data_IF_432327724170
#
_entry.id   IF_432327724170
#
_cell.length_a   1.000
_cell.length_b   1.000
_cell.length_c   1.000
_cell.angle_alpha   90.00
_cell.angle_beta   90.00
_cell.angle_gamma   90.00
#
_symmetry.space_group_name_H-M   'P 1'
#
loop_
_entity.id
_entity.type
_entity.pdbx_description
1 polymer ?
#
# COMPACT_ATOMS: atom_id res chain seq x y z
N UNK A 1 32.59 -1.71 -24.74
CA UNK A 1 32.78 -3.14 -23.92
C UNK A 1 31.97 -3.14 -22.51
N UNK A 2 30.61 -3.03 -23.06
CA UNK A 2 29.65 -3.05 -21.29
C UNK A 2 28.87 -3.60 -21.60
N UNK A 3 28.58 -4.90 -22.09
CA UNK A 3 27.56 -6.20 -22.26
C UNK A 3 27.99 -6.86 -20.94
N UNK A 4 29.01 -7.09 -20.53
CA UNK A 4 29.51 -9.03 -19.85
C UNK A 4 28.50 -8.52 -18.10
N UNK A 5 28.80 -7.31 -17.73
CA UNK A 5 28.59 -6.96 -16.14
C UNK A 5 26.78 -6.85 -16.27
N UNK A 6 26.05 -6.25 -17.20
CA UNK A 6 24.82 -5.59 -16.88
C UNK A 6 23.92 -7.29 -17.41
N UNK A 7 24.31 -8.07 -18.54
CA UNK A 7 23.70 -9.49 -18.50
C UNK A 7 24.44 -10.50 -17.40
N UNK A 8 25.30 -10.35 -16.45
CA UNK A 8 25.72 -11.01 -15.19
C UNK A 8 24.90 -11.00 -14.30
N UNK A 9 24.37 -9.22 -14.08
CA UNK A 9 23.30 -8.58 -12.90
C UNK A 9 22.33 -9.22 -13.64
N UNK A 10 21.85 -9.43 -14.52
CA UNK A 10 20.35 -9.89 -14.96
C UNK A 10 20.32 -11.57 -14.53
N UNK A 11 21.57 -12.45 -15.28
CA UNK A 11 21.16 -13.78 -14.93
C UNK A 11 21.05 -13.73 -13.27
N UNK A 12 21.95 -13.13 -12.64
CA UNK A 12 22.00 -13.26 -11.12
C UNK A 12 20.47 -12.70 -10.47
N UNK A 13 19.73 -11.95 -11.15
CA UNK A 13 18.36 -11.51 -10.43
C UNK A 13 17.38 -12.53 -11.09
N UNK A 14 17.70 -13.30 -11.98
CA UNK A 14 16.50 -14.27 -13.14
C UNK A 14 16.89 -15.28 -12.06
N UNK A 15 18.01 -15.90 -11.70
CA UNK A 15 18.09 -16.86 -10.91
C UNK A 15 17.56 -16.60 -8.97
N UNK A 16 17.64 -15.70 -9.15
CA UNK A 16 17.07 -15.04 -7.73
C UNK A 16 15.62 -15.11 -7.63
N UNK A 17 15.15 -14.80 -8.26
CA UNK A 17 13.68 -14.98 -8.62
C UNK A 17 12.96 -16.44 -8.52
N UNK A 18 14.12 -17.25 -9.45
CA UNK A 18 13.64 -18.92 -9.10
C UNK A 18 13.81 -19.13 -7.84
N UNK A 19 14.75 -18.82 -7.26
CA UNK A 19 14.87 -19.46 -5.96
C UNK A 19 14.05 -19.55 -4.91
N UNK A 20 13.57 -17.79 -4.74
CA UNK A 20 12.52 -17.42 -4.15
C UNK A 20 10.95 -17.99 -4.16
N UNK A 21 10.77 -17.93 -6.24
CA UNK A 21 9.86 -19.06 -6.49
C UNK A 21 9.76 -20.61 -5.72
N UNK A 22 11.29 -21.28 -5.57
CA UNK A 22 11.36 -22.35 -5.41
C UNK A 22 11.17 -22.67 -4.17
N UNK A 23 11.57 -21.58 -2.94
CA UNK A 23 11.17 -21.51 -1.99
C UNK A 23 10.06 -21.69 -1.54
N UNK A 24 9.06 -21.00 -1.99
CA UNK A 24 7.55 -20.79 -2.00
C UNK A 24 7.03 -22.36 -1.84
N UNK A 25 7.43 -22.73 -3.36
CA UNK A 25 6.79 -24.30 -3.62
C UNK A 25 7.13 -25.33 -2.36
N UNK A 26 8.93 -25.31 -1.83
CA UNK A 26 8.97 -25.80 -1.06
C UNK A 26 8.50 -25.44 0.50
N UNK A 27 7.90 -24.80 1.03
CA UNK A 27 7.60 -24.03 2.40
C UNK A 27 6.00 -25.04 1.76
N UNK A 28 5.27 -24.63 0.62
CA UNK A 28 4.08 -25.47 0.44
C UNK A 28 4.34 -26.85 0.64
N UNK A 29 4.95 -27.23 -0.06
CA UNK A 29 5.42 -29.35 0.20
C UNK A 29 5.41 -29.85 1.92
N UNK A 30 5.95 -28.30 3.18
CA UNK A 30 6.31 -28.66 3.78
C UNK A 30 5.29 -28.29 4.75
N UNK A 31 4.56 -27.35 4.68
CA UNK A 31 3.68 -26.99 5.42
C UNK A 31 1.75 -26.87 5.04
N UNK A 32 1.74 -27.21 3.76
CA UNK A 32 0.46 -27.17 3.16
C UNK A 32 -0.06 -25.74 2.24
N UNK A 33 -0.90 -25.67 1.96
CA UNK A 33 -1.53 -24.46 1.29
C UNK A 33 -1.97 -22.83 2.04
N UNK A 34 -2.71 -23.58 3.64
CA UNK A 34 -3.27 -23.18 4.40
C UNK A 34 -1.93 -21.73 4.78
N UNK A 35 -0.97 -22.49 5.25
CA UNK A 35 -0.08 -21.81 5.84
C UNK A 35 1.11 -21.56 5.11
N UNK A 36 1.15 -21.83 3.72
CA UNK A 36 1.96 -20.83 2.96
C UNK A 36 0.83 -19.61 2.38
N UNK A 37 -0.47 -19.57 2.11
CA UNK A 37 -1.48 -18.40 1.59
C UNK A 37 -1.39 -17.70 2.69
N UNK A 38 -1.17 -18.32 4.13
CA UNK A 38 -1.19 -17.24 5.36
C UNK A 38 -0.15 -16.30 5.58
N UNK A 39 1.33 -16.93 5.24
CA UNK A 39 2.16 -16.49 4.99
C UNK A 39 2.20 -15.37 3.79
N UNK A 40 2.40 -15.93 3.06
CA UNK A 40 2.35 -14.86 1.21
C UNK A 40 1.27 -13.63 1.20
N UNK A 41 -0.08 -13.65 2.47
CA UNK A 41 -0.04 -12.22 2.60
C UNK A 41 -0.09 -11.56 3.73
N UNK A 42 1.47 -12.12 4.10
CA UNK A 42 1.70 -11.18 5.15
C UNK A 42 3.23 -10.59 4.70
N UNK A 43 3.69 -9.19 5.64
CA UNK A 43 4.74 -8.64 5.08
C UNK A 43 6.01 -9.56 5.41
N UNK A 44 5.88 -10.28 6.24
CA UNK A 44 6.91 -11.45 6.20
C UNK A 44 7.65 -12.17 4.97
N UNK A 45 6.20 -12.32 4.13
CA UNK A 45 6.88 -13.01 2.72
C UNK A 45 7.44 -11.85 1.97
N UNK A 46 7.35 -10.67 2.18
CA UNK A 46 8.47 -9.85 1.02
C UNK A 46 9.82 -10.06 1.27
N UNK A 47 10.97 -9.89 0.11
CA UNK A 47 12.02 -10.51 0.27
C UNK A 47 12.68 -9.42 -0.61
N UNK A 48 13.25 -8.21 -0.82
CA UNK A 48 13.90 -7.34 -1.08
C UNK A 48 12.87 -6.94 -2.44
N UNK A 49 13.08 -7.14 -3.49
CA UNK A 49 12.21 -6.45 -4.76
C UNK A 49 11.49 -7.61 -5.30
N UNK A 50 11.39 -9.00 -4.52
CA UNK A 50 10.31 -10.09 -4.67
C UNK A 50 9.48 -9.98 -3.42
N UNK A 51 8.06 -10.24 -4.46
CA UNK A 51 6.82 -10.70 -3.99
C UNK A 51 5.97 -11.96 -4.25
N UNK A 52 6.04 -12.74 -3.98
CA UNK A 52 5.12 -14.12 -4.40
C UNK A 52 3.43 -13.44 -4.50
N UNK A 53 3.01 -13.89 -5.56
CA UNK A 53 1.37 -13.91 -5.55
C UNK A 53 0.83 -15.18 -6.17
N UNK A 54 0.32 -15.74 -5.57
CA UNK A 54 -0.47 -17.26 -5.75
C UNK A 54 -1.45 -17.44 -5.75
N UNK A 55 -1.77 -18.23 -7.11
CA UNK A 55 -3.23 -18.57 -8.47
C UNK A 55 -3.39 -20.20 -7.54
N UNK A 56 -4.88 -20.77 -7.32
CA UNK A 56 -5.89 -21.53 -7.04
C UNK A 56 -5.48 -22.36 -8.46
N UNK A 57 -5.78 -23.73 -7.45
CA UNK A 57 -6.28 -24.78 -9.14
C UNK A 57 -7.19 -24.17 -10.05
N UNK A 58 -8.32 -23.04 -9.67
CA UNK A 58 -9.64 -22.75 -10.57
C UNK A 58 -8.73 -21.55 -10.63
N UNK A 59 -7.70 -20.90 -11.03
CA UNK A 59 -7.07 -19.82 -11.69
C UNK A 59 -7.26 -18.70 -10.94
N UNK A 60 -7.84 -18.62 -9.66
CA UNK A 60 -8.43 -17.19 -8.72
C UNK A 60 -6.80 -16.96 -7.78
N UNK A 61 -6.87 -15.80 -7.71
CA UNK A 61 -5.94 -15.34 -6.49
C UNK A 61 -5.78 -15.84 -5.04
N UNK A 62 -5.08 -16.66 -4.35
CA UNK A 62 -5.28 -16.73 -3.07
C UNK A 62 -4.17 -16.28 -2.10
N UNK A 63 -3.12 -15.59 -2.83
CA UNK A 63 -2.41 -14.26 -2.05
C UNK A 63 -1.75 -13.59 -2.91
N UNK A 64 -1.60 -12.25 -2.33
CA UNK A 64 -1.15 -11.38 -2.91
C UNK A 64 -0.70 -10.70 -1.68
N UNK A 65 0.47 -10.26 -1.47
CA UNK A 65 1.46 -9.36 -0.35
C UNK A 65 0.95 -7.54 -0.58
N UNK A 66 1.35 -7.49 -1.73
CA UNK A 66 1.48 -6.23 -2.44
C UNK A 66 0.08 -5.92 -2.76
N UNK A 67 -0.78 -6.22 -3.32
CA UNK A 67 -2.68 -5.82 -4.08
C UNK A 67 -3.29 -7.05 -3.54
N UNK A 68 -3.57 -7.35 -2.14
CA UNK A 68 -4.53 -7.90 -1.62
C UNK A 68 -6.20 -7.71 -2.22
N UNK A 69 -6.18 -6.60 -2.57
CA UNK A 69 -7.40 -6.68 -3.63
C UNK A 69 -7.41 -7.00 -4.19
N UNK A 70 -6.85 -8.27 -5.37
CA UNK A 70 -6.47 -9.02 -6.22
C UNK A 70 -7.27 -10.60 -5.68
N UNK A 71 -7.08 -10.99 -4.33
CA UNK A 71 -7.43 -12.25 -3.38
C UNK A 71 -8.79 -12.45 -4.01
N UNK A 72 -9.46 -13.24 -4.58
CA UNK A 72 -10.55 -13.46 -5.01
C UNK A 72 -11.11 -13.22 -6.32
N UNK A 73 -10.22 -12.63 -7.40
CA UNK A 73 -10.51 -12.69 -8.68
C UNK A 73 -9.61 -13.45 -9.14
N UNK A 74 -10.19 -13.75 -10.77
CA UNK A 74 -9.28 -14.81 -11.40
C UNK A 74 -7.87 -14.07 -12.52
N UNK A 75 -7.06 -14.74 -12.39
CA UNK A 75 -5.59 -14.61 -12.92
C UNK A 75 -5.80 -13.90 -14.49
N UNK A 76 -6.58 -14.75 -15.17
CA UNK A 76 -7.36 -14.37 -16.50
C UNK A 76 -7.86 -13.19 -16.77
N UNK A 77 -8.13 -12.79 -15.88
CA UNK A 77 -9.04 -11.15 -16.24
C UNK A 77 -8.25 -9.88 -16.06
N UNK A 78 -7.32 -10.44 -15.08
CA UNK A 78 -5.79 -9.27 -15.70
C UNK A 78 -5.04 -9.07 -16.46
N UNK A 79 -5.46 -7.78 -16.86
CA UNK A 79 -4.94 -6.78 -18.32
C UNK A 79 -4.07 -6.14 -17.93
N UNK A 80 -2.69 -6.15 -18.90
CA UNK A 80 -1.86 -4.38 -18.68
C UNK A 80 -2.37 -3.42 -19.23
N UNK A 81 -1.86 -2.64 -18.25
CA UNK A 81 -2.29 -1.04 -18.84
C UNK A 81 -1.62 -0.80 -20.33
N UNK A 82 -1.07 -1.65 -20.88
CA UNK A 82 -0.76 -1.75 -22.65
C UNK A 82 -1.66 -2.44 -23.53
N UNK A 83 -2.80 -3.32 -22.98
CA UNK A 83 -3.25 -4.13 -23.26
C UNK A 83 -3.03 -5.43 -23.31
N UNK A 84 -2.05 -5.75 -22.39
CA UNK A 84 -1.31 -7.05 -22.47
C UNK A 84 -2.36 -8.02 -21.63
N UNK A 85 -2.79 -9.05 -22.48
CA UNK A 85 -3.60 -10.12 -21.95
C UNK A 85 -2.36 -11.01 -21.17
N UNK A 86 -1.59 -10.18 -20.21
CA UNK A 86 -0.72 -10.55 -19.28
C UNK A 86 -0.99 -11.98 -18.05
N UNK A 87 -2.27 -12.01 -17.65
CA UNK A 87 -2.74 -12.71 -16.39
C UNK A 87 -3.08 -14.23 -17.29
N UNK A 88 -3.58 -14.12 -18.77
CA UNK A 88 -3.55 -15.17 -19.62
C UNK A 88 -2.38 -16.15 -19.78
N UNK A 89 -1.60 -14.94 -20.06
CA UNK A 89 0.05 -15.68 -20.30
C UNK A 89 0.48 -16.58 -19.23
N UNK A 90 0.58 -15.93 -18.02
CA UNK A 90 1.05 -16.50 -16.93
C UNK A 90 0.41 -17.89 -16.05
N UNK A 91 -1.31 -17.88 -17.13
CA UNK A 91 -1.96 -18.89 -16.32
C UNK A 91 -1.03 -20.23 -17.13
N UNK A 92 -0.59 -19.88 -17.94
CA UNK A 92 -0.25 -21.10 -18.78
C UNK A 92 0.86 -21.52 -18.53
N UNK A 93 1.79 -21.12 -17.38
CA UNK A 93 2.61 -21.62 -16.27
C UNK A 93 2.80 -23.50 -16.52
N UNK A 94 3.75 -23.92 -16.30
CA UNK A 94 3.93 -25.50 -16.46
C UNK A 94 4.44 -26.13 -14.99
N UNK A 95 4.91 -27.18 -14.58
CA UNK A 95 6.05 -27.70 -14.03
C UNK A 95 7.37 -27.40 -14.52
N UNK A 96 7.73 -26.93 -15.57
CA UNK A 96 8.97 -26.46 -15.78
C UNK A 96 9.36 -24.95 -15.72
N UNK A 97 8.14 -24.21 -15.20
CA UNK A 97 7.93 -22.80 -15.34
C UNK A 97 8.21 -21.92 -16.90
N UNK A 98 8.11 -20.53 -16.55
CA UNK A 98 7.69 -19.71 -17.73
C UNK A 98 7.96 -18.34 -17.17
N UNK A 99 8.63 -17.49 -18.13
CA UNK A 99 9.13 -15.87 -17.93
C UNK A 99 7.46 -15.58 -18.74
N UNK A 100 7.73 -14.12 -18.01
CA UNK A 100 6.26 -13.23 -18.41
C UNK A 100 6.64 -11.54 -18.40
N UNK A 101 6.83 -10.99 -19.71
CA UNK A 101 7.20 -9.64 -19.73
C UNK A 101 5.92 -8.80 -19.60
N UNK A 102 6.04 -7.99 -18.83
CA UNK A 102 4.63 -7.07 -18.97
C UNK A 102 4.70 -6.39 -18.31
N UNK A 103 4.19 -4.86 -18.59
CA UNK A 103 3.83 -3.64 -17.68
C UNK A 103 3.27 -4.19 -16.47
N UNK A 104 3.93 -3.51 -15.16
CA UNK A 104 2.67 -3.55 -13.65
C UNK A 104 3.13 -2.85 -12.94
N UNK A 105 2.33 -1.90 -11.93
CA UNK A 105 2.41 -1.18 -11.19
C UNK A 105 3.87 -1.68 -10.43
N UNK A 106 4.84 -0.51 -10.32
CA UNK A 106 5.54 -1.09 -9.19
C UNK A 106 5.51 -0.64 -8.01
N UNK A 107 5.40 -1.81 -6.85
CA UNK A 107 5.17 -1.22 -5.56
C UNK A 107 5.73 0.02 -4.99
N UNK A 108 7.04 0.15 -5.49
CA UNK A 108 8.37 0.68 -5.04
C UNK A 108 8.69 2.37 -5.35
N UNK A 109 8.10 2.17 -6.38
CA UNK A 109 8.29 3.55 -7.81
C UNK A 109 6.75 4.10 -7.92
N UNK A 110 5.96 3.10 -7.69
CA UNK A 110 4.43 3.24 -7.93
C UNK A 110 4.31 3.57 -8.87
N UNK A 111 5.27 3.68 -10.34
CA UNK A 111 4.80 3.94 -11.55
C UNK A 111 4.64 2.37 -12.47
N UNK A 112 4.13 2.36 -13.46
CA UNK A 112 4.03 1.24 -14.35
C UNK A 112 5.60 0.46 -14.91
N UNK A 113 6.24 -0.38 -14.24
CA UNK A 113 7.44 -0.58 -15.17
C UNK A 113 7.41 -1.83 -15.89
N UNK A 114 8.32 -2.45 -16.62
CA UNK A 114 8.71 -3.41 -17.46
C UNK A 114 8.96 -4.63 -16.32
N UNK A 115 7.94 -5.18 -16.21
CA UNK A 115 8.17 -6.49 -14.89
C UNK A 115 8.70 -8.03 -15.85
N UNK A 116 9.27 -8.76 -15.04
CA UNK A 116 9.90 -9.99 -15.81
C UNK A 116 9.44 -10.93 -14.48
N UNK A 117 8.31 -11.57 -14.93
CA UNK A 117 8.00 -13.09 -13.77
C UNK A 117 8.00 -14.00 -14.21
N UNK A 118 8.66 -14.66 -13.44
CA UNK A 118 8.86 -16.51 -13.13
C UNK A 118 7.55 -16.94 -12.47
N UNK A 119 6.79 -17.47 -13.25
CA UNK A 119 5.60 -18.19 -13.04
C UNK A 119 5.97 -19.78 -13.21
N UNK A 120 5.55 -20.54 -11.96
CA UNK A 120 5.42 -22.27 -12.34
C UNK A 120 4.43 -22.60 -11.41
N UNK A 121 3.36 -24.20 -11.89
CA UNK A 121 2.81 -24.58 -11.76
C UNK A 121 3.08 -25.91 -10.62
N UNK A 122 2.66 -25.56 -9.86
CA UNK A 122 2.85 -27.34 -8.89
C UNK A 122 1.81 -27.58 -8.17
N UNK A 123 1.39 -28.83 -8.02
CA UNK A 123 0.25 -29.48 -7.37
C UNK A 123 -1.26 -28.73 -7.79
N UNK A 124 -1.13 -27.88 -9.55
CA UNK A 124 -2.47 -27.27 -10.20
C UNK A 124 -1.87 -26.16 -9.55
N UNK A 125 -1.57 -25.53 -8.38
CA UNK A 125 -1.14 -23.94 -8.05
C UNK A 125 -0.20 -23.42 -9.05
N UNK A 126 -0.50 -21.80 -9.16
CA UNK A 126 1.23 -21.23 -10.07
C UNK A 126 1.59 -20.39 -8.78
N UNK A 127 2.49 -20.42 -8.79
CA UNK A 127 3.63 -19.68 -8.25
C UNK A 127 4.04 -18.68 -8.48
N UNK A 128 4.27 -17.60 -8.32
CA UNK A 128 5.00 -16.70 -9.36
C UNK A 128 5.46 -15.58 -8.66
N UNK A 129 6.58 -14.66 -8.82
CA UNK A 129 7.21 -13.96 -8.45
C UNK A 129 8.13 -13.06 -9.80
N UNK A 130 8.57 -12.03 -9.42
CA UNK A 130 9.10 -11.16 -10.67
C UNK A 130 10.00 -9.99 -10.39
N UNK A 131 10.57 -9.33 -11.20
CA UNK A 131 11.52 -8.17 -10.60
C UNK A 131 11.09 -7.15 -11.96
N UNK A 132 11.39 -6.11 -11.65
CA UNK A 132 11.32 -4.47 -12.28
C UNK A 132 12.67 -4.47 -12.80
N UNK A 133 12.47 -4.57 -14.50
CA UNK A 133 13.40 -3.68 -14.96
C UNK A 133 13.43 -2.32 -15.20
N UNK A 134 14.32 -1.15 -14.38
CA UNK A 134 14.00 0.24 -15.00
C UNK A 134 15.03 0.78 -15.90
N UNK A 135 13.97 0.67 -16.98
CA UNK A 135 14.13 1.66 -18.09
C UNK A 135 15.98 2.84 -18.05
N UNK A 136 16.70 3.12 -18.65
CA UNK A 136 17.15 3.79 -18.09
C UNK A 136 16.90 5.61 -18.11
N UNK A 137 15.72 5.53 -17.89
CA UNK A 137 14.66 6.78 -17.32
C UNK A 137 13.77 6.10 -16.14
N UNK A 138 14.48 6.57 -15.51
CA UNK A 138 13.32 6.72 -13.75
C UNK A 138 12.69 7.53 -14.33
N UNK A 139 11.11 7.44 -14.51
CA UNK A 139 10.25 8.53 -14.74
C UNK A 139 10.19 8.79 -13.53
N UNK A 140 9.90 10.27 -13.90
CA UNK A 140 9.89 11.39 -12.77
C UNK A 140 8.45 11.39 -12.62
N UNK A 141 8.11 10.69 -10.97
CA UNK A 141 6.70 10.00 -10.66
C UNK A 141 6.33 12.01 -10.35
N UNK A 142 5.77 12.19 -11.12
CA UNK A 142 5.61 13.97 -11.16
C UNK A 142 4.30 14.19 -10.25
N UNK A 143 3.74 13.23 -9.95
CA UNK A 143 3.16 13.40 -8.66
C UNK A 143 4.23 13.54 -6.96
N UNK A 144 5.07 13.53 -7.00
CA UNK A 144 5.96 13.46 -5.85
C UNK A 144 6.24 14.74 -5.37
N UNK A 145 6.52 15.73 -6.21
CA UNK A 145 6.88 17.07 -6.39
C UNK A 145 5.41 17.96 -6.81
N UNK A 146 4.76 17.37 -6.74
CA UNK A 146 3.26 18.25 -7.40
C UNK A 146 2.17 18.69 -6.30
N UNK A 147 2.22 20.28 -6.88
CA UNK A 147 0.76 20.33 -5.61
C UNK A 147 -0.39 19.06 -5.80
N UNK A 148 -0.49 18.63 -4.96
CA UNK A 148 -1.81 17.60 -4.94
C UNK A 148 -2.77 18.15 -5.20
N UNK A 149 -3.29 19.46 -5.29
CA UNK A 149 -4.44 19.66 -5.54
C UNK A 149 -4.49 19.45 -7.23
N UNK A 150 -3.58 20.20 -7.90
CA UNK A 150 -2.67 20.56 -8.93
C UNK A 150 -3.36 19.23 -9.57
N UNK A 151 -2.33 18.39 -9.23
CA UNK A 151 -1.84 16.76 -9.49
C UNK A 151 -3.37 15.74 -9.43
N UNK A 152 -4.05 16.31 -8.70
CA UNK A 152 -5.88 15.46 -8.65
C UNK A 152 -6.40 16.09 -9.99
N UNK A 153 -6.25 17.09 -10.37
CA UNK A 153 -7.35 17.67 -11.59
C UNK A 153 -6.43 17.00 -12.34
N UNK A 154 -5.02 16.82 -12.99
CA UNK A 154 -4.52 16.19 -13.97
C UNK A 154 -4.52 14.74 -14.41
N UNK A 155 -5.00 14.31 -13.28
CA UNK A 155 -5.39 13.04 -13.01
C UNK A 155 -6.79 12.61 -13.65
N UNK A 156 -7.29 13.02 -13.00
CA UNK A 156 -8.76 13.05 -13.50
C UNK A 156 -8.49 13.35 -15.27
N UNK A 157 -7.85 14.58 -15.68
CA UNK A 157 -7.92 14.80 -16.98
C UNK A 157 -7.46 13.64 -17.85
N UNK A 158 -6.35 13.21 -17.42
CA UNK A 158 -6.06 11.79 -18.12
C UNK A 158 -6.81 10.72 -18.29
N UNK A 159 -7.52 10.72 -17.29
CA UNK A 159 -8.73 9.75 -16.69
C UNK A 159 -10.17 10.09 -18.20
N UNK A 160 -10.26 10.94 -18.31
CA UNK A 160 -10.97 11.86 -19.86
C UNK A 160 -10.61 11.75 -20.87
N UNK A 161 -9.02 12.28 -21.42
CA UNK A 161 -8.45 12.22 -22.26
C UNK A 161 -8.31 10.25 -22.77
N UNK A 162 -7.76 9.48 -21.67
CA UNK A 162 -8.34 7.85 -22.09
C UNK A 162 -9.40 7.72 -22.86
N UNK A 163 -10.67 8.13 -21.94
CA UNK A 163 -11.87 7.89 -22.59
C UNK A 163 -12.09 8.77 -24.12
N UNK A 164 -11.93 9.46 -23.99
CA UNK A 164 -12.01 10.02 -25.33
C UNK A 164 -11.13 9.31 -26.36
N UNK A 165 -9.89 9.22 -26.05
CA UNK A 165 -9.09 8.76 -27.04
C UNK A 165 -9.39 6.95 -27.31
N UNK A 166 -9.98 6.53 -26.59
CA UNK A 166 -9.71 4.76 -26.48
C UNK A 166 -11.49 4.32 -26.09
N UNK A 167 -12.45 5.48 -25.38
CA UNK A 167 -13.80 4.89 -25.46
C UNK A 167 -14.06 4.31 -23.92
N UNK A 168 -15.27 4.51 -23.30
CA UNK A 168 -15.25 4.00 -22.28
C UNK A 168 -15.29 2.29 -21.53
N UNK A 169 -15.44 1.35 -22.95
CA UNK A 169 -14.82 0.12 -22.31
C UNK A 169 -13.17 0.06 -22.32
N UNK A 170 -12.36 0.90 -22.21
CA UNK A 170 -10.74 0.77 -22.81
C UNK A 170 -10.64 1.33 -21.03
N UNK A 171 -11.11 2.89 -21.20
CA UNK A 171 -11.15 3.77 -19.67
C UNK A 171 -11.22 2.70 -18.74
N UNK A 172 -12.48 2.12 -18.93
CA UNK A 172 -13.37 1.47 -17.60
C UNK A 172 -12.34 0.20 -17.01
N UNK A 173 -11.79 -0.63 -17.89
CA UNK A 173 -11.16 -1.97 -17.72
C UNK A 173 -9.55 -1.38 -17.13
N UNK A 174 -9.10 -0.39 -17.75
CA UNK A 174 -8.12 0.25 -16.96
C UNK A 174 -8.23 0.88 -15.83
N UNK A 175 -9.04 1.91 -15.49
CA UNK A 175 -9.10 2.37 -14.37
C UNK A 175 -10.19 1.65 -13.56
N UNK A 176 -10.74 0.10 -13.13
CA UNK A 176 -10.86 -0.81 -12.54
C UNK A 176 -9.43 -1.56 -12.38
N UNK A 177 -8.75 -1.21 -12.87
CA UNK A 177 -7.43 -2.37 -13.11
C UNK A 177 -6.72 -1.17 -11.74
N UNK A 178 -5.82 -2.03 -10.41
CA UNK A 178 -4.90 -1.49 -9.78
C UNK A 178 -3.79 -0.71 -10.77
N UNK A 179 -3.32 -1.17 -11.99
CA UNK A 179 -2.34 -0.30 -13.03
C UNK A 179 -2.86 1.29 -13.13
N UNK A 180 -4.21 1.87 -12.51
CA UNK A 180 -4.35 3.30 -12.77
C UNK A 180 -3.77 3.61 -11.66
N UNK A 181 -3.50 3.33 -10.33
CA UNK A 181 -3.00 3.97 -8.64
C UNK A 181 -1.82 4.28 -9.59
N UNK A 182 -1.59 5.78 -9.04
CA UNK A 182 -0.61 6.83 -8.92
C UNK A 182 -0.46 7.55 -7.30
N UNK A 183 0.21 6.99 -6.50
CA UNK A 183 0.41 7.48 -5.12
C UNK A 183 -0.44 7.43 -4.51
N UNK A 184 -1.22 7.78 -3.95
CA UNK A 184 -2.59 7.67 -3.26
C UNK A 184 -3.79 7.66 -4.41
N UNK A 185 -3.55 8.23 -5.99
CA UNK A 185 -4.41 8.86 -6.94
C UNK A 185 -5.08 7.12 -7.28
N UNK A 186 -6.80 7.57 -6.98
CA UNK A 186 -7.30 6.43 -8.17
C UNK A 186 -8.57 6.69 -8.81
N UNK A 187 -8.90 6.33 -9.60
CA UNK A 187 -9.81 6.76 -10.01
C UNK A 187 -11.23 6.43 -9.86
N UNK A 188 -12.58 7.06 -9.55
CA UNK A 188 -13.79 6.84 -9.24
C UNK A 188 -14.93 7.11 -10.25
N UNK A 189 -15.84 7.04 -11.03
CA UNK A 189 -16.22 7.57 -12.35
C UNK A 189 -17.77 6.61 -12.30
N UNK A 190 -19.09 7.84 -12.74
CA UNK A 190 -20.45 7.15 -12.62
C UNK A 190 -20.56 7.45 -14.08
N UNK A 191 -21.98 6.65 -14.64
CA UNK A 191 -22.28 6.65 -15.30
C UNK A 191 -23.16 8.13 -15.61
N UNK A 192 -24.47 8.32 -16.77
CA UNK A 192 -25.13 9.12 -16.60
C UNK A 192 -26.16 9.19 -15.75
N UNK A 193 -26.46 8.10 -15.42
CA UNK A 193 -27.07 7.78 -13.87
C UNK A 193 -26.82 8.53 -12.36
N UNK A 194 -25.57 8.34 -12.33
CA UNK A 194 -24.37 8.30 -11.23
C UNK A 194 -24.42 7.19 -10.83
N UNK A 195 -24.55 6.33 -11.30
CA UNK A 195 -24.13 4.95 -10.81
C UNK A 195 -22.79 4.72 -11.12
N UNK A 196 -22.18 4.04 -10.31
CA UNK A 196 -20.55 3.52 -10.60
C UNK A 196 -20.25 2.68 -11.32
N UNK A 197 -19.51 3.25 -12.31
CA UNK A 197 -18.69 1.85 -12.89
C UNK A 197 -17.05 1.80 -12.99
N UNK A 198 -16.86 2.67 -12.45
CA UNK A 198 -15.28 2.36 -11.76
C UNK A 198 -15.18 2.86 -10.47
N UNK A 199 -14.54 2.08 -10.21
CA UNK A 199 -13.70 2.06 -8.50
C UNK A 199 -12.83 1.20 -7.66
N UNK A 200 -11.36 1.26 -8.35
CA UNK A 200 -10.59 -0.05 -8.13
C UNK A 200 -10.28 -0.24 -6.43
N UNK A 201 -10.02 0.59 -6.14
CA UNK A 201 -10.24 1.10 -4.52
C UNK A 201 -10.78 0.09 -3.78
N UNK A 202 -12.62 -0.53 -4.22
CA UNK A 202 -13.45 -0.74 -3.56
C UNK A 202 -14.53 -1.29 -4.81
N UNK A 203 -14.21 -2.21 -5.40
CA UNK A 203 -14.82 -2.59 -6.44
C UNK A 203 -16.13 -2.60 -6.21
N UNK A 204 -16.35 -3.62 -4.75
CA UNK A 204 -18.04 -3.34 -4.62
C UNK A 204 -18.66 -2.13 -4.91
N UNK A 205 -18.19 -1.50 -5.00
CA UNK A 205 -19.19 0.03 -5.08
C UNK A 205 -19.77 -0.16 -6.72
N UNK A 206 -19.15 -0.78 -7.36
CA UNK A 206 -19.54 -0.73 -9.00
C UNK A 206 -21.17 -1.51 -9.21
N UNK A 207 -22.38 -0.59 -9.65
CA UNK A 207 -23.57 -0.65 -9.83
C UNK A 207 -24.56 0.09 -8.61
N UNK A 208 -23.79 0.74 -7.42
CA UNK A 208 -24.62 1.28 -6.67
C UNK A 208 -24.95 3.13 -7.23
N UNK A 209 -25.75 3.77 -6.91
CA UNK A 209 -25.80 5.01 -7.43
C UNK A 209 -25.16 5.54 -5.85
N UNK A 210 -24.10 6.63 -6.65
CA UNK A 210 -23.23 7.51 -5.82
C UNK A 210 -24.38 8.52 -4.71
N UNK A 211 -25.84 8.50 -5.10
CA UNK A 211 -26.21 9.20 -3.93
C UNK A 211 -26.90 8.46 -2.94
N UNK A 212 -26.26 7.16 -2.75
CA UNK A 212 -26.89 6.11 -1.84
C UNK A 212 -25.57 6.28 -0.98
N UNK A 213 -24.68 6.57 -1.03
CA UNK A 213 -23.20 6.54 -0.23
C UNK A 213 -23.05 7.63 0.68
N UNK A 214 -23.08 7.36 1.66
CA UNK A 214 -22.56 8.59 2.89
C UNK A 214 -21.89 7.83 3.68
N UNK A 215 -20.65 9.48 4.20
CA UNK A 215 -20.03 8.92 5.23
C UNK A 215 -20.19 8.32 6.25
N UNK A 216 -19.12 7.61 6.95
CA UNK A 216 -19.21 6.62 8.33
C UNK A 216 -19.70 8.17 9.44
N UNK A 217 -19.38 9.14 9.31
CA UNK A 217 -19.77 10.54 10.05
C UNK A 217 -20.88 10.69 9.68
N UNK A 218 -21.92 10.26 8.48
CA UNK A 218 -22.67 10.88 8.19
C UNK A 218 -23.09 11.69 7.42
N UNK A 219 -22.17 12.22 6.72
CA UNK A 219 -21.74 12.91 5.47
C UNK A 219 -22.49 12.39 4.31
N UNK A 220 -23.06 13.61 3.81
CA UNK A 220 -23.77 12.87 2.54
C UNK A 220 -23.09 12.72 1.02
N UNK A 221 -22.06 12.65 1.34
CA UNK A 221 -20.70 12.73 0.30
C UNK A 221 -21.64 12.43 -1.26
N UNK A 222 -22.05 11.47 -1.40
CA UNK A 222 -22.50 10.97 -2.43
C UNK A 222 -23.31 12.01 -3.55
N UNK A 223 -24.36 12.57 -2.47
CA UNK A 223 -25.04 13.73 -2.87
C UNK A 223 -24.12 15.07 -3.44
N UNK A 224 -22.75 15.36 -2.42
CA UNK A 224 -21.91 16.55 -2.39
C UNK A 224 -21.33 16.09 -4.27
N UNK A 225 -20.76 14.98 -4.31
CA UNK A 225 -20.12 14.60 -5.58
C UNK A 225 -21.23 14.69 -7.21
N UNK A 226 -22.31 14.16 -6.90
CA UNK A 226 -23.05 14.09 -8.04
C UNK A 226 -23.79 15.85 -7.90
N UNK A 227 -23.55 16.62 -7.44
CA UNK A 227 -23.59 18.42 -8.17
C UNK A 227 -22.09 18.86 -8.99
N UNK A 228 -21.38 17.71 -9.43
CA UNK A 228 -20.04 18.07 -10.44
C UNK A 228 -20.83 18.45 -11.65
N UNK A 229 -20.22 19.74 -12.28
CA UNK A 229 -20.85 20.61 -13.74
C UNK A 229 -19.52 20.15 -14.25
N UNK A 230 -19.71 20.54 -15.35
CA UNK A 230 -18.52 20.48 -16.38
C UNK A 230 -17.12 21.55 -15.75
N UNK A 231 -17.48 22.65 -14.61
CA UNK A 231 -16.37 23.64 -13.73
C UNK A 231 -15.77 22.81 -13.07
N UNK A 232 -16.16 21.46 -12.50
CA UNK A 232 -15.82 20.23 -11.51
C UNK A 232 -16.00 20.90 -10.34
N UNK A 233 -16.04 20.27 -8.97
CA UNK A 233 -16.12 20.44 -7.82
C UNK A 233 -15.37 19.71 -7.15
N UNK A 234 -14.81 20.82 -5.78
CA UNK A 234 -13.80 20.06 -4.53
C UNK A 234 -15.05 19.56 -3.39
N UNK A 235 -14.79 18.37 -2.84
CA UNK A 235 -15.38 18.17 -1.77
C UNK A 235 -14.84 17.05 -0.79
N UNK A 236 -14.80 17.43 0.14
CA UNK A 236 -13.93 16.81 1.51
C UNK A 236 -15.05 15.49 2.10
N UNK A 237 -13.85 14.84 2.55
CA UNK A 237 -15.14 13.13 3.23
C UNK A 237 -14.01 12.86 4.04
N UNK A 238 -14.52 11.99 4.75
CA UNK A 238 -13.81 11.25 4.93
C UNK A 238 -14.14 9.64 4.27
N UNK A 239 -12.26 9.08 4.47
CA UNK A 239 -12.65 7.71 2.92
C UNK A 239 -11.42 7.25 3.25
N UNK A 240 -11.49 5.79 2.78
CA UNK A 240 -10.46 4.66 2.92
C UNK A 240 -9.39 4.99 2.36
N UNK A 241 -8.50 5.46 2.98
CA UNK A 241 -7.01 5.80 2.41
C UNK A 241 -6.48 4.18 1.95
N UNK A 242 -5.80 4.37 0.46
CA UNK A 242 -5.82 3.60 -0.31
C UNK A 242 -4.53 2.29 0.20
N UNK A 243 -3.99 2.63 0.85
CA UNK A 243 -3.05 1.56 1.41
C UNK A 243 -3.31 1.71 2.71
N UNK A 244 -3.86 2.46 3.47
CA UNK A 244 -4.00 1.86 4.57
C UNK A 244 -5.47 1.51 5.08
N UNK A 245 -6.34 1.96 4.59
CA UNK A 245 -8.16 1.63 4.62
C UNK A 245 -8.71 1.97 5.69
N UNK A 246 -7.99 3.12 6.04
CA UNK A 246 -8.56 3.46 7.32
C UNK A 246 -9.06 4.95 6.73
N UNK A 247 -10.53 5.13 6.84
CA UNK A 247 -11.28 6.43 6.95
C UNK A 247 -10.64 7.71 7.44
N UNK A 248 -10.33 8.26 6.42
CA UNK A 248 -9.35 9.84 6.81
C UNK A 248 -9.87 10.94 6.13
N UNK A 249 -9.41 12.23 6.30
CA UNK A 249 -9.46 12.92 5.59
C UNK A 249 -9.09 12.80 4.31
N UNK A 250 -10.03 13.23 2.85
CA UNK A 250 -9.87 13.00 1.47
C UNK A 250 -10.89 14.24 1.18
N UNK A 251 -9.68 15.30 0.67
CA UNK A 251 -10.21 16.17 -0.49
C UNK A 251 -10.07 15.62 -2.05
N UNK A 252 -11.87 15.69 -2.39
CA UNK A 252 -11.81 14.90 -3.67
C UNK A 252 -12.18 16.20 -5.19
N UNK A 253 -11.59 16.04 -6.14
CA UNK A 253 -12.06 16.44 -7.06
C UNK A 253 -13.13 15.75 -8.06
N UNK A 254 -14.47 16.38 -8.40
CA UNK A 254 -15.43 15.73 -9.16
C UNK A 254 -15.73 16.56 -10.53
N UNK A 255 -15.86 15.92 -11.83
CA UNK A 255 -16.28 16.88 -12.77
C UNK A 255 -17.04 16.33 -13.58
N UNK A 256 -17.87 16.85 -14.25
CA UNK A 256 -18.44 15.89 -15.29
C UNK A 256 -18.22 16.20 -17.03
N UNK A 257 -18.10 15.39 -17.48
CA UNK A 257 -17.82 15.48 -19.08
C UNK A 257 -18.58 14.30 -19.77
N UNK A 258 -18.81 14.45 -20.69
CA UNK A 258 -20.05 13.59 -21.63
C UNK A 258 -20.99 13.08 -20.67
N UNK A 259 -21.76 13.49 -19.93
CA UNK A 259 -22.73 13.05 -18.68
C UNK A 259 -22.28 11.77 -17.85
N UNK A 260 -20.99 12.02 -17.96
CA UNK A 260 -20.11 10.88 -16.94
C UNK A 260 -19.56 11.93 -15.83
N UNK A 261 -19.05 11.18 -14.32
CA UNK A 261 -18.64 11.72 -13.96
C UNK A 261 -17.08 11.05 -13.43
N UNK A 262 -16.08 11.94 -13.72
CA UNK A 262 -15.18 11.46 -13.30
C UNK A 262 -14.32 12.19 -12.00
N UNK A 263 -13.84 11.46 -11.14
CA UNK A 263 -13.28 12.17 -9.55
C UNK A 263 -12.07 10.60 -9.32
N UNK A 264 -11.38 11.94 -9.13
CA UNK A 264 -10.37 11.29 -7.72
C UNK A 264 -9.92 12.38 -6.62
N UNK A 265 -8.87 12.27 -5.89
CA UNK A 265 -8.44 12.81 -4.49
C UNK A 265 -7.36 12.49 -3.97
N UNK A 266 -7.00 13.55 -2.95
CA UNK A 266 -5.82 13.46 -2.02
C UNK A 266 -6.44 12.86 -0.58
N UNK A 267 -5.22 12.40 0.05
CA UNK A 267 -5.40 12.70 1.43
C UNK A 267 -4.35 13.92 2.03
N UNK A 268 -5.18 15.29 2.28
CA UNK A 268 -4.68 16.13 3.29
C UNK A 268 -3.65 15.78 4.33
N UNK A 269 -2.25 16.05 4.16
CA UNK A 269 -1.44 15.90 5.81
C UNK A 269 -2.04 16.77 7.30
N UNK A 270 -1.79 16.35 8.24
CA UNK A 270 -2.06 17.66 9.23
C UNK A 270 -0.86 18.82 9.62
N UNK A 271 -1.60 19.40 9.54
CA UNK A 271 -1.31 20.95 9.54
C UNK A 271 0.10 21.24 10.60
N UNK A 272 0.11 20.61 11.73
CA UNK A 272 0.78 20.48 12.50
C UNK A 272 1.17 19.18 12.90
N UNK A 273 2.21 18.15 12.55
CA UNK A 273 2.45 16.97 12.65
C UNK A 273 3.08 16.73 14.01
N UNK A 274 4.00 17.72 14.59
CA UNK A 274 4.52 17.45 15.80
C UNK A 274 3.63 17.87 16.92
N UNK A 275 2.89 18.60 17.00
CA UNK A 275 2.08 19.24 17.76
C UNK A 275 0.77 17.45 18.03
N UNK A 276 0.79 17.07 16.75
CA UNK A 276 -0.51 16.00 16.84
C UNK A 276 0.29 14.93 17.13
N UNK A 277 1.61 14.56 17.18
CA UNK A 277 2.12 13.28 17.39
C UNK A 277 2.18 13.40 19.06
N UNK A 278 2.79 14.40 19.67
CA UNK A 278 2.89 14.40 21.20
C UNK A 278 1.27 14.59 21.66
N UNK A 279 0.51 14.73 20.82
CA UNK A 279 -1.28 14.71 21.55
C UNK A 279 -1.57 13.22 21.55
N UNK A 280 -1.05 12.61 20.22
CA UNK A 280 -1.40 11.11 20.17
C UNK A 280 -0.62 10.36 21.55
N UNK A 281 0.54 11.02 21.69
CA UNK A 281 1.22 9.75 22.68
C UNK A 281 0.60 10.39 23.85
N UNK A 282 0.35 11.69 24.09
CA UNK A 282 -0.55 12.52 25.68
C UNK A 282 -1.79 11.14 25.28
N UNK A 283 -2.71 10.64 24.79
CA UNK A 283 -3.46 10.16 25.02
C UNK A 283 -3.58 9.00 25.37
N UNK A 284 -2.32 7.96 24.83
CA UNK A 284 -1.94 6.91 24.74
C UNK A 284 -1.73 6.96 26.63
N UNK A 285 -0.53 7.65 26.72
CA UNK A 285 -0.35 8.04 28.22
C UNK A 285 -1.99 8.30 29.19
N UNK A 286 -2.94 8.85 29.13
CA UNK A 286 -4.21 9.25 29.71
C UNK A 286 -5.05 7.83 29.55
N UNK A 287 -4.67 6.87 28.60
CA UNK A 287 -5.54 5.96 28.48
C UNK A 287 -5.06 5.54 29.48
N UNK A 288 -3.56 4.63 29.18
CA UNK A 288 -2.61 4.20 30.53
C UNK A 288 -2.89 4.49 31.97
N UNK A 289 -3.01 5.52 32.05
CA UNK A 289 -3.12 6.08 33.38
C UNK A 289 -4.57 5.74 34.27
N UNK A 290 -5.80 6.07 33.00
CA UNK A 290 -7.38 5.63 33.40
C UNK A 290 -7.43 4.15 33.48
N UNK A 291 -7.30 3.39 32.49
CA UNK A 291 -7.58 1.85 32.80
C UNK A 291 -6.33 0.86 32.48
N UNK A 292 -5.40 1.13 32.71
CA UNK A 292 -4.09 0.00 32.97
C UNK A 292 -3.55 -0.24 31.74
N UNK A 293 -2.54 -0.92 31.84
CA UNK A 293 -1.73 -1.61 30.95
C UNK A 293 -2.11 -2.59 30.11
N UNK A 294 -3.14 -3.78 30.62
CA UNK A 294 -3.53 -4.47 29.62
C UNK A 294 -4.79 -3.98 28.73
N UNK A 295 -5.42 -3.51 29.37
CA UNK A 295 -6.57 -2.27 28.42
C UNK A 295 -5.73 -1.51 27.83
N UNK A 296 -4.66 -0.90 27.55
CA UNK A 296 -3.74 -0.15 26.88
C UNK A 296 -3.34 -1.16 25.92
N UNK A 297 -2.63 -2.49 25.99
CA UNK A 297 -2.16 -3.18 25.17
C UNK A 297 -3.09 -3.89 24.38
N UNK A 298 -4.21 -3.90 24.64
CA UNK A 298 -4.96 -4.92 23.91
C UNK A 298 -5.73 -3.70 22.88
N UNK A 299 -6.24 -2.36 23.12
CA UNK A 299 -6.22 -1.58 22.34
C UNK A 299 -5.67 -0.60 21.57
N UNK A 300 -4.47 -0.62 21.70
CA UNK A 300 -3.46 -0.29 21.10
C UNK A 300 -2.90 -1.23 19.94
N UNK A 301 -2.39 -2.76 20.47
CA UNK A 301 -2.77 -3.51 18.81
C UNK A 301 -3.62 -3.56 18.34
N UNK A 302 -5.16 -2.92 18.27
CA UNK A 302 -5.87 -2.71 17.15
C UNK A 302 -6.06 -2.38 16.21
N UNK A 303 -6.69 -2.43 15.15
CA UNK A 303 -6.40 -1.45 13.92
C UNK A 303 -7.19 -0.20 14.13
N UNK A 304 -7.84 0.02 15.48
CA UNK A 304 -8.87 1.36 15.72
C UNK A 304 -7.76 2.09 16.13
N UNK A 305 -6.94 1.68 17.01
CA UNK A 305 -5.82 2.81 17.89
C UNK A 305 -4.76 3.50 16.75
N UNK A 306 -4.82 3.15 15.26
CA UNK A 306 -3.82 3.58 14.75
C UNK A 306 -4.52 4.85 13.91
N UNK A 307 -3.96 5.91 13.66
CA UNK A 307 -4.88 7.50 13.09
C UNK A 307 -3.62 7.75 12.40
N UNK A 308 -4.22 7.59 10.78
CA UNK A 308 -2.93 7.68 9.17
C UNK A 308 -1.77 7.10 9.58
N UNK A 309 -1.09 8.00 9.65
CA UNK A 309 0.32 7.37 9.95
C UNK A 309 0.85 7.48 11.22
N UNK A 310 0.27 7.73 12.52
CA UNK A 310 0.63 7.20 13.64
C UNK A 310 0.40 6.39 14.40
N UNK A 311 0.73 5.82 15.26
CA UNK A 311 0.38 4.23 15.65
C UNK A 311 1.63 4.54 17.08
N UNK A 312 1.18 3.56 18.07
CA UNK A 312 1.70 3.49 19.53
C UNK A 312 2.53 2.87 19.22
N UNK A 313 4.34 2.53 19.68
CA UNK A 313 4.89 1.84 20.21
C UNK A 313 5.17 1.82 21.60
N UNK A 314 4.77 0.84 22.24
CA UNK A 314 4.78 1.04 23.50
C UNK A 314 5.86 -0.20 24.23
N UNK A 315 6.82 -0.13 25.07
CA UNK A 315 8.09 -1.02 25.60
C UNK A 315 7.40 -0.95 26.93
N UNK A 316 8.10 -2.00 27.15
CA UNK A 316 8.22 -1.91 29.50
C UNK A 316 9.73 -1.22 29.23
N UNK A 317 10.17 -0.49 29.95
CA UNK A 317 11.81 0.43 30.21
C UNK A 317 12.29 -0.23 30.86
N UNK A 318 11.85 -1.44 31.63
CA UNK A 318 12.96 -2.19 32.61
C UNK A 318 13.89 -2.99 32.01
N UNK A 319 13.41 -3.93 30.73
CA UNK A 319 14.04 -4.76 29.72
C UNK A 319 13.97 -4.77 28.36
N UNK A 320 13.34 -3.81 27.88
CA UNK A 320 13.00 -3.41 26.61
C UNK A 320 11.77 -4.23 25.83
N UNK A 321 11.13 -4.95 26.57
CA UNK A 321 10.27 -5.72 25.91
C UNK A 321 9.27 -4.53 25.24
N UNK A 322 8.74 -5.29 23.82
CA UNK A 322 7.77 -4.37 23.45
C UNK A 322 6.28 -4.44 22.96
N UNK A 323 5.39 -4.42 23.69
CA UNK A 323 4.28 -4.43 24.24
C UNK A 323 2.89 -4.59 23.28
N UNK A 324 3.57 -3.20 22.92
CA UNK A 324 2.31 -2.90 21.83
C UNK A 324 3.00 -2.11 19.80
N UNK A 325 2.58 -2.97 19.03
CA UNK A 325 3.64 -2.21 17.63
C UNK A 325 2.10 -3.23 17.00
N UNK A 326 1.57 -1.78 16.43
CA UNK A 326 -0.15 -2.54 15.73
C UNK A 326 -0.22 -2.80 13.99
N UNK A 327 1.38 -2.14 13.44
CA UNK A 327 2.25 -2.03 12.33
C UNK A 327 2.59 -3.51 11.92
N UNK A 328 3.56 -3.20 13.25
CA UNK A 328 4.95 -4.66 12.80
C UNK A 328 4.60 -5.85 13.94
N UNK A 329 3.57 -6.35 14.08
CA UNK A 329 3.02 -7.09 15.32
C UNK A 329 4.52 -7.70 15.21
N UNK A 330 4.92 -8.61 14.97
CA UNK A 330 6.09 -9.27 14.99
C UNK A 330 7.28 -9.13 15.87
N UNK A 331 7.00 -7.76 16.29
CA UNK A 331 7.97 -6.80 17.21
C UNK A 331 7.40 -6.87 19.03
N UNK A 332 6.40 -6.97 18.95
CA UNK A 332 5.37 -7.39 20.09
C UNK A 332 6.20 -8.90 20.74
N UNK A 333 6.53 -8.54 21.72
CA UNK A 333 7.32 -9.53 22.66
C UNK A 333 8.69 -10.04 22.37
N UNK A 334 8.88 -9.04 21.75
CA UNK A 334 10.63 -8.55 21.37
C UNK A 334 10.88 -7.41 21.90
N UNK A 335 12.61 -7.67 22.34
CA UNK A 335 13.17 -6.41 22.86
C UNK A 335 13.39 -5.60 21.73
N UNK A 336 12.82 -4.02 22.14
CA UNK A 336 12.60 -2.94 21.58
C UNK A 336 14.04 -2.58 20.91
N UNK A 337 15.51 -3.29 21.31
CA UNK A 337 16.49 -2.64 20.73
C UNK A 337 16.85 -3.36 19.65
N UNK A 338 16.26 -3.94 19.70
CA UNK A 338 16.21 -4.87 17.46
C UNK A 338 15.87 -4.20 16.86
N UNK A 339 15.42 -3.04 17.09
CA UNK A 339 14.64 -2.30 16.07
C UNK A 339 15.89 -1.57 15.22
N UNK A 340 16.36 -1.47 14.13
CA UNK A 340 17.61 -0.68 13.47
C UNK A 340 16.54 0.29 12.55
N UNK A 341 17.45 1.39 11.97
CA UNK A 341 17.55 2.04 11.11
C UNK A 341 18.26 1.77 9.69
N UNK A 342 17.84 1.84 8.86
CA UNK A 342 18.68 1.95 7.59
C UNK A 342 19.74 2.33 7.32
N UNK A 343 20.21 3.62 7.29
CA UNK A 343 21.15 3.78 7.43
C UNK A 343 22.54 2.90 8.96
N UNK A 344 23.31 2.35 8.30
CA UNK A 344 24.06 1.66 8.80
C UNK A 344 23.98 0.81 10.52
N UNK A 345 22.71 0.30 10.48
CA UNK A 345 22.15 -0.20 11.40
C UNK A 345 22.19 1.23 12.73
N UNK A 346 21.22 2.05 12.67
CA UNK A 346 21.35 3.11 13.31
C UNK A 346 20.52 2.72 14.35
N UNK A 347 20.66 2.12 15.73
CA UNK A 347 19.72 2.00 17.01
C UNK A 347 18.71 2.54 17.28
N UNK A 348 17.60 2.24 16.33
CA UNK A 348 16.52 3.21 16.52
C UNK A 348 15.81 2.85 17.72
N UNK A 349 15.78 1.44 18.03
CA UNK A 349 15.46 0.37 19.29
C UNK A 349 16.18 1.05 20.48
N UNK A 350 17.57 1.51 20.48
CA UNK A 350 18.23 2.08 21.27
C UNK A 350 17.60 3.88 21.78
N UNK A 351 17.03 4.29 20.83
CA UNK A 351 16.62 5.81 21.10
C UNK A 351 15.29 5.66 21.98
N UNK A 352 14.64 4.90 21.30
CA UNK A 352 13.17 4.12 21.63
C UNK A 352 13.59 3.90 23.34
N UNK A 353 14.22 3.18 23.92
CA UNK A 353 14.51 2.62 24.67
C UNK A 353 15.52 3.63 26.13
N UNK A 354 15.86 4.26 25.59
CA UNK A 354 16.59 5.26 26.10
C UNK A 354 15.82 6.18 26.23
N UNK A 355 14.60 6.58 25.96
CA UNK A 355 13.30 7.73 26.11
C UNK A 355 13.68 8.01 27.51
N UNK A 356 13.74 9.43 27.89
CA UNK A 356 13.46 10.32 29.30
C UNK A 356 12.43 10.68 29.72
N UNK A 357 12.02 11.26 30.83
CA UNK A 357 10.88 11.66 31.08
C UNK A 357 10.06 12.85 30.48
N UNK A 358 10.97 13.45 30.60
CA UNK A 358 10.68 14.94 29.56
C UNK A 358 9.65 14.87 28.31
N UNK A 359 10.36 13.22 27.14
CA UNK A 359 10.26 12.82 25.95
C UNK A 359 11.69 13.73 25.47
N UNK A 360 11.27 13.22 24.00
CA UNK A 360 11.78 14.18 22.91
C UNK A 360 11.89 13.70 21.62
N UNK A 361 12.30 14.28 20.14
CA UNK A 361 12.28 14.43 19.00
C UNK A 361 13.69 13.53 18.58
N UNK A 362 13.75 12.11 17.47
CA UNK A 362 14.84 11.70 16.87
C UNK A 362 14.06 11.69 15.80
N UNK A 363 15.10 11.84 14.72
CA UNK A 363 14.54 11.21 13.18
C UNK A 363 15.96 9.84 13.02
N UNK A 364 15.20 8.88 11.98
CA UNK A 364 15.93 8.09 11.58
C UNK A 364 15.27 7.88 9.65
N UNK A 365 16.53 7.58 9.26
CA UNK A 365 16.41 7.01 7.82
C UNK A 365 14.88 5.93 7.47
N UNK A 366 13.97 5.54 7.61
CA UNK A 366 13.22 3.94 7.45
C UNK A 366 13.21 4.05 5.95
N UNK A 367 14.28 2.74 5.92
CA UNK A 367 13.90 1.85 4.39
C UNK A 367 12.47 1.76 4.42
N UNK A 368 11.45 2.35 3.31
CA UNK A 368 10.24 1.32 3.09
C UNK A 368 10.86 0.13 2.43
N UNK A 369 10.80 -1.17 3.26
CA UNK A 369 10.98 -2.64 2.84
C UNK A 369 10.77 -2.79 1.58
N UNK A 370 11.52 -3.00 0.79
CA UNK A 370 12.10 -3.16 -0.91
C UNK A 370 11.95 -1.73 -1.85
N UNK A 371 11.93 -0.78 -1.46
CA UNK A 371 12.90 0.25 -2.24
C UNK A 371 14.20 0.44 -1.95
N UNK A 372 14.82 1.14 -2.77
CA UNK A 372 16.12 2.07 -2.45
C UNK A 372 16.06 3.74 -2.09
N UNK A 373 14.62 3.43 -1.88
CA UNK A 373 14.11 5.25 -1.08
C UNK A 373 14.00 4.77 0.36
N UNK A 374 14.58 6.22 1.37
CA UNK A 374 14.30 6.52 2.43
C UNK A 374 13.64 7.55 2.97
N UNK A 375 12.63 7.23 3.69
CA UNK A 375 11.70 8.24 4.56
C UNK A 375 12.56 8.43 5.19
N UNK A 376 12.30 10.15 5.88
CA UNK A 376 13.11 10.22 6.74
C UNK A 376 11.47 10.39 8.34
N UNK A 377 11.74 9.31 9.12
CA UNK A 377 10.83 9.16 9.84
C UNK A 377 10.91 10.43 11.29
N UNK A 378 10.39 10.91 11.66
CA UNK A 378 10.29 12.01 12.74
C UNK A 378 9.56 11.31 13.82
N UNK A 379 10.08 10.69 14.93
CA UNK A 379 9.58 10.06 16.21
C UNK A 379 9.68 10.97 17.61
N UNK A 380 8.61 11.29 18.23
CA UNK A 380 8.33 11.26 19.63
C UNK A 380 8.22 10.12 20.81
N UNK A 381 9.41 10.25 21.37
CA UNK A 381 9.36 9.56 22.41
C UNK A 381 9.40 9.82 24.11
N UNK A 382 8.55 9.12 25.22
CA UNK A 382 8.55 9.16 26.39
C UNK A 382 8.45 8.08 27.17
N UNK A 383 9.09 8.58 28.32
CA UNK A 383 9.09 7.09 29.32
C UNK A 383 7.92 7.94 30.52
N UNK A 384 7.31 7.44 30.89
CA UNK A 384 6.10 7.08 31.46
C UNK A 384 5.31 6.28 32.71
N UNK A 385 5.78 6.13 33.91
CA UNK A 385 5.48 5.22 34.57
C UNK A 385 6.35 3.86 34.39
N UNK A 386 7.56 3.92 34.08
CA UNK A 386 8.42 2.80 33.66
C UNK A 386 8.01 2.16 32.34
N UNK A 387 7.12 3.06 31.85
CA UNK A 387 6.80 2.11 30.33
C UNK A 387 7.42 3.33 28.86
N UNK A 388 7.81 2.91 28.09
CA UNK A 388 7.70 4.11 26.77
C UNK A 388 6.93 4.49 25.70
N UNK A 389 6.50 5.24 25.50
CA UNK A 389 5.54 5.69 24.94
C UNK A 389 6.32 6.19 23.24
N UNK A 390 6.33 5.95 22.19
CA UNK A 390 6.53 6.44 20.70
C UNK A 390 5.35 6.40 20.06
N UNK A 391 5.96 7.72 19.01
CA UNK A 391 4.94 7.88 18.05
C UNK A 391 5.83 8.71 16.93
N UNK A 392 5.25 8.47 15.75
CA UNK A 392 6.10 9.39 14.71
C UNK A 392 5.06 9.32 13.70
N UNK A 393 5.41 10.37 12.57
CA UNK A 393 4.98 10.37 10.97
C UNK A 393 6.24 10.40 10.20
N UNK A 394 5.80 10.60 8.72
CA UNK A 394 6.81 10.36 7.79
C UNK A 394 7.47 11.91 7.06
N UNK A 395 8.31 12.57 7.12
CA UNK A 395 8.57 14.03 6.47
C UNK A 395 8.78 13.80 5.35
N UNK A 396 7.43 14.51 4.34
CA UNK A 396 7.79 14.43 2.98
C UNK A 396 8.83 15.35 2.62
N UNK A 397 9.65 15.13 2.02
CA UNK A 397 11.03 15.55 2.31
C UNK A 397 10.55 16.25 0.33
#
# INVERSE_FOLDING_TARGET
>A
MFSSSHITLQENVASATMDYVSRATARYDEEGLEATVAYYNSPESLEGNFYLFLIGADDIYVAHPIFPHLIGTDIKDVVGSDGQELGREIAQATEEGIWVEYLWPNPITRVEEQKTTWAIRHDGLIFASGYYTAGDEAFATPWKDADPREYTVDYVNRAIERYERDGLDSMTAYYNSVASFEGQWYLFAMDENDIYFVHSLLPRLIGTDIKDVVGSDGFELGKEIAKATEEGIWVEYLWPHPVTLKEVPKLGYAVRHDGLIFASGYYPGVEDPEAYTKDYVQQAIEYYDREGLEATVAYYNSQESVDGQWYLILADGSDGLGLVHPITSILVGKDVRIIKGFIAGEPVGELIYNAPEEGYWFQFLFALSNTSETLTKHMWSIRHDGLIFTSGYYIEE
#
